data_IF_806769930700
#
_entry.id   IF_806769930700
#
_cell.length_a   1.000
_cell.length_b   1.000
_cell.length_c   1.000
_cell.angle_alpha   90.00
_cell.angle_beta   90.00
_cell.angle_gamma   90.00
#
_symmetry.space_group_name_H-M   'P 1'
#
loop_
_entity.id
_entity.type
_entity.pdbx_description
1 polymer ?
#
# COMPACT_ATOMS: atom_id res chain seq x y z
N UNK A 1 46.91 -12.41 8.88
CA UNK A 1 46.19 -11.82 9.90
C UNK A 1 44.25 -11.42 9.64
N UNK A 2 43.71 -12.32 10.24
CA UNK A 2 42.28 -12.09 9.67
C UNK A 2 41.18 -11.08 10.35
N UNK A 3 40.67 -10.16 9.89
CA UNK A 3 40.09 -8.81 10.01
C UNK A 3 38.53 -10.10 10.03
N UNK A 4 38.08 -10.13 11.11
CA UNK A 4 36.74 -11.10 11.44
C UNK A 4 35.54 -10.30 10.64
N UNK A 5 35.42 -10.76 9.75
CA UNK A 5 33.86 -10.20 9.31
C UNK A 5 33.01 -10.20 10.09
N UNK A 6 32.27 -9.05 10.62
CA UNK A 6 31.04 -8.60 11.60
C UNK A 6 29.97 -9.28 10.40
N UNK A 7 29.40 -10.94 10.53
CA UNK A 7 28.12 -11.43 10.59
C UNK A 7 26.90 -9.87 10.80
N UNK A 8 26.84 -9.26 9.63
CA UNK A 8 25.34 -9.00 10.11
C UNK A 8 24.20 -9.98 10.20
N UNK A 9 23.53 -10.37 11.24
CA UNK A 9 22.71 -11.11 11.79
C UNK A 9 21.35 -9.86 10.96
N UNK A 10 20.77 -10.81 9.82
CA UNK A 10 19.86 -10.08 9.04
C UNK A 10 18.77 -10.86 9.88
N UNK A 11 17.73 -10.59 10.98
CA UNK A 11 16.89 -11.10 12.04
C UNK A 11 16.00 -11.54 11.28
N UNK A 12 15.69 -12.92 10.77
CA UNK A 12 14.56 -13.42 10.18
C UNK A 12 13.46 -13.37 10.84
N UNK A 13 12.86 -11.96 10.72
CA UNK A 13 11.47 -12.58 11.09
C UNK A 13 10.61 -13.14 10.74
N UNK A 14 10.18 -14.19 12.37
CA UNK A 14 9.40 -15.30 12.13
C UNK A 14 8.06 -14.99 10.92
N UNK A 15 7.59 -15.32 10.43
CA UNK A 15 6.14 -15.69 9.69
C UNK A 15 4.93 -15.21 10.54
N UNK A 16 4.98 -13.75 10.71
CA UNK A 16 3.77 -13.31 11.37
C UNK A 16 2.44 -13.86 11.04
N UNK A 17 1.55 -14.54 11.62
CA UNK A 17 0.36 -15.08 10.91
C UNK A 17 0.08 -13.85 10.35
N UNK A 18 -0.22 -13.55 8.69
CA UNK A 18 -0.85 -12.78 8.05
C UNK A 18 -2.34 -12.56 8.60
N UNK A 19 -1.88 -11.52 9.15
CA UNK A 19 -3.39 -10.19 9.71
C UNK A 19 -3.73 -9.69 8.17
N UNK A 20 -5.31 -10.17 8.17
CA UNK A 20 -5.91 -9.25 6.62
C UNK A 20 -5.31 -7.34 6.64
N UNK A 21 -4.84 -7.20 7.35
CA UNK A 21 -4.11 -5.63 6.90
C UNK A 21 -2.82 -5.71 6.47
N UNK A 22 -1.98 -6.61 7.08
CA UNK A 22 -0.82 -6.99 6.25
C UNK A 22 -1.25 -7.61 4.57
N UNK A 23 -2.09 -8.11 4.64
CA UNK A 23 -2.10 -8.66 3.29
C UNK A 23 -3.24 -7.58 2.37
N UNK A 24 -3.53 -6.67 2.69
CA UNK A 24 -4.23 -5.35 2.06
C UNK A 24 -3.14 -4.71 1.32
N UNK A 25 -1.68 -4.38 2.54
CA UNK A 25 -0.80 -3.62 2.07
C UNK A 25 0.16 -4.21 1.42
N UNK A 26 0.22 -5.98 1.35
CA UNK A 26 0.85 -6.14 -0.40
C UNK A 26 0.32 -6.43 -1.47
N UNK A 27 -1.03 -6.31 -1.42
CA UNK A 27 -1.48 -6.20 -2.60
C UNK A 27 -1.26 -4.67 -3.21
N UNK A 28 -1.39 -3.63 -2.13
CA UNK A 28 -1.49 -1.95 -2.35
C UNK A 28 0.23 -2.36 -2.81
N UNK A 29 1.21 -2.85 -2.76
CA UNK A 29 2.64 -2.72 -2.82
C UNK A 29 2.40 -3.47 -3.85
N UNK A 30 2.10 -4.19 -4.54
CA UNK A 30 2.43 -4.84 -5.82
C UNK A 30 1.41 -3.95 -6.47
N UNK A 31 0.29 -3.01 -6.26
CA UNK A 31 0.07 -2.21 -7.52
C UNK A 31 0.60 -0.86 -7.80
N UNK A 32 1.63 -0.45 -6.21
CA UNK A 32 2.33 0.49 -6.64
C UNK A 32 3.46 0.41 -7.33
N UNK A 33 4.12 -1.12 -7.09
CA UNK A 33 5.11 -1.84 -8.29
C UNK A 33 4.96 -1.50 -9.86
N UNK A 34 4.05 -2.52 -9.69
CA UNK A 34 2.86 -2.11 -10.67
C UNK A 34 2.47 -0.70 -11.78
N UNK A 35 2.27 0.24 -10.96
CA UNK A 35 2.02 1.71 -11.65
C UNK A 35 3.77 2.03 -11.94
N UNK A 36 4.89 1.83 -10.92
CA UNK A 36 6.38 2.58 -11.61
C UNK A 36 6.44 1.80 -12.64
N UNK A 37 6.46 0.42 -12.69
CA UNK A 37 7.01 -0.23 -13.92
C UNK A 37 6.09 0.43 -15.44
N UNK A 38 5.03 0.72 -14.64
CA UNK A 38 4.16 1.22 -16.39
C UNK A 38 4.47 2.60 -16.44
N UNK A 39 5.53 3.25 -15.65
CA UNK A 39 5.62 4.33 -15.31
C UNK A 39 4.50 5.48 -15.17
N UNK A 40 3.46 5.32 -14.55
CA UNK A 40 2.42 6.08 -13.71
C UNK A 40 3.03 6.82 -12.68
N UNK A 41 3.75 6.02 -12.00
CA UNK A 41 4.18 6.65 -10.49
C UNK A 41 5.85 6.91 -10.77
N UNK A 42 6.41 8.11 -10.02
CA UNK A 42 8.21 7.61 -9.89
C UNK A 42 8.48 7.14 -8.64
N UNK A 43 7.55 6.20 -8.04
CA UNK A 43 7.74 5.50 -6.59
C UNK A 43 6.82 5.86 -5.52
N UNK A 44 7.15 5.22 -4.45
CA UNK A 44 6.30 4.73 -3.25
C UNK A 44 7.17 4.41 -2.06
N UNK A 45 6.63 5.04 -1.29
CA UNK A 45 7.80 4.36 -0.04
C UNK A 45 6.31 3.78 0.93
N UNK A 46 6.51 3.32 2.22
CA UNK A 46 5.90 2.31 3.03
C UNK A 46 5.90 3.86 4.22
N UNK A 47 5.03 3.46 4.69
CA UNK A 47 5.06 4.54 5.98
C UNK A 47 4.48 4.04 7.62
N UNK A 48 5.10 4.37 8.47
CA UNK A 48 4.74 3.35 9.79
C UNK A 48 4.20 4.82 10.95
N UNK A 49 3.13 5.63 10.27
CA UNK A 49 2.56 6.40 11.06
C UNK A 49 1.26 6.76 10.85
N UNK A 50 0.52 7.60 12.34
CA UNK A 50 -1.16 7.15 12.06
C UNK A 50 -1.27 8.13 11.11
N UNK A 51 -2.38 7.81 9.86
CA UNK A 51 -2.87 8.66 9.07
C UNK A 51 -2.29 8.50 7.84
N UNK A 52 -1.37 7.46 7.55
CA UNK A 52 -0.50 7.05 6.13
C UNK A 52 0.28 5.70 6.32
N UNK A 53 -0.04 4.48 5.73
CA UNK A 53 0.76 3.68 5.25
C UNK A 53 1.31 3.67 4.32
N UNK A 54 0.92 4.45 3.11
CA UNK A 54 1.81 4.88 1.97
C UNK A 54 1.93 5.82 1.55
N UNK A 55 2.59 6.56 1.07
CA UNK A 55 3.32 7.84 0.46
C UNK A 55 3.35 7.06 -1.47
N UNK A 56 2.80 7.91 -2.16
CA UNK A 56 3.23 7.78 -3.58
C UNK A 56 3.55 9.04 -4.39
N UNK A 57 4.77 9.00 -4.74
CA UNK A 57 5.06 10.13 -5.98
C UNK A 57 4.77 9.61 -7.07
N UNK A 58 3.74 10.81 -7.34
CA UNK A 58 3.30 10.94 -9.03
C UNK A 58 4.62 12.17 -10.20
N UNK A 59 4.45 11.80 -11.53
CA UNK A 59 5.63 12.22 -12.25
C UNK A 59 5.28 13.70 -12.47
N UNK A 60 4.07 14.72 -11.98
CA UNK A 60 3.66 15.86 -11.95
C UNK A 60 5.15 16.30 -10.36
N UNK A 61 5.16 15.53 -9.71
CA UNK A 61 5.75 16.06 -8.03
C UNK A 61 4.47 16.03 -7.45
N UNK A 62 3.77 15.55 -7.56
CA UNK A 62 2.60 15.23 -6.53
C UNK A 62 3.17 13.99 -5.61
N UNK A 63 2.63 14.36 -4.26
CA UNK A 63 2.62 13.29 -3.21
C UNK A 63 1.07 12.30 -2.57
N UNK A 64 1.02 11.78 -2.92
CA UNK A 64 -0.27 11.34 -2.35
C UNK A 64 0.04 10.29 -1.42
N UNK A 65 -0.64 10.87 0.19
CA UNK A 65 -0.68 9.95 1.70
C UNK A 65 -1.89 9.10 1.44
N UNK A 66 -1.79 7.96 1.17
CA UNK A 66 -2.73 6.77 1.70
C UNK A 66 -2.57 6.13 2.78
N UNK A 67 -3.78 6.16 3.53
CA UNK A 67 -3.83 4.83 4.49
C UNK A 67 -4.93 3.78 3.96
N UNK A 68 -4.63 2.70 4.23
CA UNK A 68 -5.18 1.22 3.88
C UNK A 68 -6.60 1.28 4.92
N UNK A 69 -7.36 0.96 4.81
CA UNK A 69 -8.84 0.25 5.37
C UNK A 69 -9.43 -0.88 4.38
N UNK A 70 -9.92 -2.27 5.24
CA UNK A 70 -10.48 -3.00 4.57
C UNK A 70 -11.91 -3.10 4.37
N UNK A 71 -12.37 -1.82 5.01
CA UNK A 71 -13.73 -1.84 4.66
C UNK A 71 -14.74 -0.45 4.57
N UNK A 72 -15.73 -0.19 4.31
CA UNK A 72 -16.26 0.89 3.79
C UNK A 72 -15.87 1.51 5.55
N UNK A 73 -16.53 0.82 6.57
CA UNK A 73 -17.20 0.98 8.39
C UNK A 73 -15.81 1.90 8.18
N UNK A 74 -14.41 0.78 8.17
CA UNK A 74 -13.51 1.41 8.47
C UNK A 74 -12.76 2.96 8.13
N UNK A 75 -13.13 2.91 6.48
CA UNK A 75 -13.46 4.22 6.33
C UNK A 75 -13.67 5.56 6.87
N UNK A 76 -15.15 5.46 7.12
CA UNK A 76 -16.04 5.85 7.83
C UNK A 76 -15.31 6.39 9.58
N UNK A 77 -15.01 5.95 9.79
CA UNK A 77 -14.19 5.41 11.35
C UNK A 77 -12.95 6.88 11.47
N UNK A 78 -12.44 6.51 10.43
CA UNK A 78 -11.47 7.53 9.79
C UNK A 78 -11.31 8.72 9.27
N UNK A 79 -12.49 9.08 8.57
CA UNK A 79 -12.91 10.38 7.63
C UNK A 79 -13.29 11.05 9.25
N UNK A 80 -14.14 10.25 10.42
CA UNK A 80 -14.54 11.55 11.31
C UNK A 80 -13.08 12.06 11.92
N UNK A 81 -11.95 11.43 11.88
CA UNK A 81 -10.94 11.57 12.77
C UNK A 81 -9.65 12.02 11.98
N UNK A 82 -9.61 11.78 10.82
CA UNK A 82 -8.19 12.34 9.86
C UNK A 82 -8.70 13.05 8.84
N UNK A 83 -7.88 14.04 8.40
CA UNK A 83 -8.33 14.24 6.31
C UNK A 83 -7.35 13.67 5.70
N UNK A 84 -6.91 12.79 5.65
CA UNK A 84 -6.12 11.84 4.86
C UNK A 84 -6.92 10.99 4.17
N UNK A 85 -6.47 10.75 2.69
CA UNK A 85 -6.83 9.79 1.76
C UNK A 85 -6.93 8.39 1.99
N UNK A 86 -8.04 7.98 1.88
CA UNK A 86 -8.16 6.62 2.29
C UNK A 86 -8.25 5.28 0.94
N UNK A 87 -7.87 4.46 1.12
CA UNK A 87 -7.62 3.49 0.20
C UNK A 87 -8.47 2.07 0.72
N UNK A 88 -9.54 1.83 -0.07
CA UNK A 88 -10.45 0.91 0.26
C UNK A 88 -9.87 -0.93 -0.42
N UNK A 89 -9.24 -1.33 0.32
CA UNK A 89 -9.13 -3.02 -0.24
C UNK A 89 -9.70 -3.78 0.43
N UNK A 90 -11.27 -3.91 -0.36
CA UNK A 90 -12.09 -5.10 -0.04
C UNK A 90 -11.68 -6.62 0.35
N UNK A 91 -11.17 -6.98 1.21
CA UNK A 91 -10.35 -8.39 1.45
C UNK A 91 -11.58 -8.55 2.11
N UNK A 92 -12.35 -9.60 1.70
CA UNK A 92 -13.10 -10.84 3.02
C UNK A 92 -12.46 -11.98 2.99
N UNK A 93 -11.27 -12.38 1.88
CA UNK A 93 -10.98 -13.95 2.04
C UNK A 93 -9.66 -13.99 2.55
N UNK A 94 -8.98 -14.88 3.41
CA UNK A 94 -7.75 -15.33 3.40
C UNK A 94 -6.94 -15.50 2.72
N UNK A 95 -7.61 -16.20 1.51
CA UNK A 95 -6.35 -16.62 0.21
C UNK A 95 -7.67 -16.04 -0.86
N UNK A 96 -7.02 -15.29 -1.71
CA UNK A 96 -7.16 -14.77 -2.80
C UNK A 96 -6.75 -16.19 -4.09
N UNK A 97 -8.01 -16.13 -4.75
CA UNK A 97 -7.67 -16.93 -6.33
C UNK A 97 -7.06 -15.85 -7.44
N UNK A 98 -5.78 -16.32 -8.08
CA UNK A 98 -4.94 -15.63 -8.51
C UNK A 98 -5.51 -14.17 -9.76
N UNK A 99 -7.01 -14.87 -10.00
CA UNK A 99 -8.04 -14.14 -10.93
C UNK A 99 -8.56 -13.18 -10.12
N UNK A 100 -9.09 -13.44 -8.71
CA UNK A 100 -9.34 -12.66 -7.72
C UNK A 100 -8.18 -11.35 -7.31
N UNK A 101 -7.38 -11.70 -7.24
CA UNK A 101 -5.99 -11.14 -6.95
C UNK A 101 -5.82 -9.90 -8.25
N UNK A 102 -5.26 -10.56 -9.59
CA UNK A 102 -5.25 -9.82 -10.58
C UNK A 102 -6.88 -8.55 -10.56
N UNK A 103 -7.83 -8.92 -10.59
CA UNK A 103 -8.68 -8.17 -10.60
C UNK A 103 -9.29 -6.73 -9.69
N UNK A 104 -8.59 -7.30 -8.21
CA UNK A 104 -8.20 -6.61 -6.99
C UNK A 104 -6.94 -5.25 -7.52
N UNK A 105 -6.17 -5.77 -7.37
CA UNK A 105 -4.89 -4.69 -8.03
C UNK A 105 -5.02 -3.86 -9.50
N UNK A 106 -5.81 -4.48 -10.02
CA UNK A 106 -6.34 -3.44 -11.10
C UNK A 106 -7.25 -2.44 -10.84
N UNK A 107 -7.67 -2.82 -10.07
CA UNK A 107 -9.14 -2.03 -9.33
C UNK A 107 -8.39 -0.85 -8.36
N UNK A 108 -7.11 -1.34 -7.17
CA UNK A 108 -6.49 -0.71 -6.44
C UNK A 108 -5.44 0.33 -7.47
N UNK A 109 -4.88 -0.07 -8.77
CA UNK A 109 -3.86 1.12 -9.46
C UNK A 109 -5.05 1.90 -10.06
N UNK A 110 -6.88 1.84 -10.30
CA UNK A 110 -7.02 2.74 -11.03
C UNK A 110 -8.17 4.03 -10.19
N UNK A 111 -8.18 3.14 -8.26
CA UNK A 111 -8.63 3.96 -7.47
C UNK A 111 -7.11 4.94 -7.11
N UNK A 112 -5.90 4.44 -6.94
CA UNK A 112 -4.57 5.20 -7.26
C UNK A 112 -4.62 6.39 -7.87
N UNK A 113 -4.88 6.40 -9.13
CA UNK A 113 -5.05 7.21 -10.43
C UNK A 113 -6.09 8.05 -10.18
N UNK A 114 -7.32 7.53 -9.74
CA UNK A 114 -8.23 8.38 -9.73
C UNK A 114 -8.27 9.63 -8.59
N UNK A 115 -7.68 9.11 -6.75
CA UNK A 115 -7.23 9.97 -6.14
C UNK A 115 -6.33 10.98 -6.51
N UNK A 116 -5.10 10.87 -7.37
CA UNK A 116 -4.86 11.94 -7.63
C UNK A 116 -5.28 12.91 -8.84
N UNK A 117 -5.98 12.38 -9.69
CA UNK A 117 -6.24 13.20 -10.53
C UNK A 117 -7.76 14.26 -9.59
N UNK A 118 -8.64 13.61 -8.52
CA UNK A 118 -9.12 13.93 -7.34
C UNK A 118 -9.14 14.85 -6.40
N UNK A 119 -7.75 15.47 -6.49
CA UNK A 119 -7.07 16.43 -6.04
C UNK A 119 -6.65 17.89 -6.51
N UNK A 120 -6.99 17.83 -7.63
CA UNK A 120 -6.69 18.48 -8.37
C UNK A 120 -7.95 19.26 -9.29
N UNK A 121 -8.83 19.16 -8.79
CA UNK A 121 -10.79 20.07 -8.30
C UNK A 121 -11.50 20.27 -7.43
#
# INVERSE_FOLDING_TARGET
>A
MAIRGKMIRILRERPKRLKIGNKAEELVEEACRELKAEGKILGFEKEDRPGSDFSIHFLDGETLKIEIKISFYGEFLHEIKYSTSVLIVPLKEKRLSAKKKRKLIDRIKRNIVEMEKSKIG
#
